data_IF_006563048047
#
_entry.id   IF_006563048047
#
_cell.length_a   1.000
_cell.length_b   1.000
_cell.length_c   1.000
_cell.angle_alpha   90.00
_cell.angle_beta   90.00
_cell.angle_gamma   90.00
#
_symmetry.space_group_name_H-M   'P 1'
#
loop_
_entity.id
_entity.type
_entity.pdbx_description
1 polymer ?
#
# COMPACT_ATOMS: atom_id res chain seq x y z
N UNK A 1 -5.73 20.42 31.17
CA UNK A 1 -4.90 19.15 29.88
C UNK A 1 -5.15 19.86 28.77
N UNK A 2 -4.70 20.16 27.45
CA UNK A 2 -5.42 20.20 26.21
C UNK A 2 -5.40 19.19 25.82
N UNK A 3 -7.13 18.87 25.29
CA UNK A 3 -7.79 17.79 24.66
C UNK A 3 -6.00 17.67 23.37
N UNK A 4 -5.52 16.60 23.14
CA UNK A 4 -4.64 16.27 21.98
C UNK A 4 -5.91 15.83 20.96
N UNK A 5 -5.71 16.74 19.87
CA UNK A 5 -6.47 16.49 18.26
C UNK A 5 -6.70 15.27 18.41
N UNK A 6 -7.38 14.21 18.10
CA UNK A 6 -7.35 12.96 17.71
C UNK A 6 -7.55 12.47 15.97
N UNK A 7 -6.32 12.87 15.98
CA UNK A 7 -5.66 12.40 14.30
C UNK A 7 -6.52 11.09 13.93
N UNK A 8 -7.26 10.34 12.22
CA UNK A 8 -7.31 9.65 12.26
C UNK A 8 -7.30 8.26 12.13
N UNK A 9 -8.20 7.73 12.94
CA UNK A 9 -7.89 6.07 13.24
C UNK A 9 -6.82 5.32 11.86
N UNK A 10 -7.10 5.35 10.85
CA UNK A 10 -6.95 5.52 9.25
C UNK A 10 -6.30 6.52 8.84
N UNK A 11 -5.05 6.02 8.12
CA UNK A 11 -5.17 7.10 6.88
C UNK A 11 -4.88 6.26 5.72
N UNK A 12 -4.89 6.88 4.35
CA UNK A 12 -4.98 6.41 3.55
C UNK A 12 -4.47 7.60 2.33
N UNK A 13 -3.17 7.11 1.56
CA UNK A 13 -2.61 7.98 0.66
C UNK A 13 -1.91 7.16 -0.26
N UNK A 14 -2.23 8.15 -1.90
CA UNK A 14 -1.88 7.71 -2.87
C UNK A 14 -0.92 8.56 -3.86
N UNK A 15 0.10 8.24 -4.39
CA UNK A 15 0.44 8.94 -5.48
C UNK A 15 0.78 7.83 -6.66
N UNK A 16 0.73 8.27 -8.22
CA UNK A 16 1.24 7.71 -9.16
C UNK A 16 2.70 8.11 -9.46
N UNK A 17 3.81 7.18 -10.49
CA UNK A 17 5.14 7.96 -10.89
C UNK A 17 4.61 6.91 -12.59
N UNK A 18 5.39 7.69 -12.88
CA UNK A 18 5.91 7.12 -14.64
C UNK A 18 7.26 6.98 -14.74
N UNK A 19 7.89 7.01 -13.74
CA UNK A 19 9.87 6.83 -13.96
C UNK A 19 10.21 5.44 -13.66
N UNK A 20 11.10 5.01 -14.69
CA UNK A 20 11.55 4.18 -15.25
C UNK A 20 12.30 3.66 -14.44
N UNK A 21 13.22 4.53 -13.68
CA UNK A 21 14.05 4.61 -12.36
C UNK A 21 12.82 3.53 -10.76
N UNK A 22 11.86 4.43 -10.66
CA UNK A 22 10.68 3.98 -9.76
C UNK A 22 10.39 2.72 -10.06
N UNK A 23 10.06 2.52 -11.07
CA UNK A 23 9.56 0.93 -11.51
C UNK A 23 10.61 0.14 -11.39
N UNK A 24 12.31 0.01 -11.46
CA UNK A 24 12.99 -0.63 -11.17
C UNK A 24 13.38 -0.98 -10.06
N UNK A 25 12.94 -0.31 -9.27
CA UNK A 25 13.58 0.04 -8.04
C UNK A 25 12.46 -1.00 -7.17
N UNK A 26 10.75 -0.89 -7.35
CA UNK A 26 9.84 -1.80 -7.60
C UNK A 26 10.05 -3.14 -7.80
N UNK A 27 10.22 -3.30 -9.14
CA UNK A 27 10.58 -4.56 -9.80
C UNK A 27 11.97 -5.48 -8.95
N UNK A 28 12.85 -4.76 -8.56
CA UNK A 28 13.76 -5.60 -7.83
C UNK A 28 13.35 -5.24 -6.11
N UNK A 29 12.56 -4.75 -5.57
CA UNK A 29 11.95 -5.02 -4.44
C UNK A 29 11.17 -6.52 -4.01
N UNK A 30 10.33 -7.00 -5.44
CA UNK A 30 9.48 -7.92 -5.72
C UNK A 30 10.38 -9.22 -5.22
N UNK A 31 11.66 -9.38 -5.61
CA UNK A 31 12.58 -10.33 -5.41
C UNK A 31 13.19 -10.63 -4.09
N UNK A 32 12.96 -9.60 -3.67
CA UNK A 32 13.71 -9.25 -2.07
C UNK A 32 12.90 -10.03 -0.75
N UNK A 33 13.78 -10.92 -0.06
CA UNK A 33 13.44 -11.52 1.11
C UNK A 33 12.83 -10.58 2.05
N UNK A 34 12.12 -11.18 2.93
CA UNK A 34 10.90 -10.16 3.61
C UNK A 34 11.71 -9.39 4.69
N UNK A 35 13.03 -9.97 5.19
CA UNK A 35 13.53 -8.86 5.94
C UNK A 35 14.47 -7.90 5.23
N UNK A 36 14.89 -8.35 3.74
CA UNK A 36 15.50 -7.09 3.30
C UNK A 36 14.61 -6.13 2.83
N UNK A 37 13.50 -6.30 2.29
CA UNK A 37 12.55 -5.57 1.98
C UNK A 37 12.09 -4.30 3.28
N UNK A 38 12.35 -4.66 4.21
CA UNK A 38 12.01 -4.01 5.77
C UNK A 38 13.25 -2.55 5.34
N UNK A 39 14.48 -2.87 5.41
CA UNK A 39 15.90 -2.46 5.23
C UNK A 39 15.79 -1.41 4.19
N UNK A 40 15.03 -2.00 2.94
CA UNK A 40 15.36 -1.16 1.58
C UNK A 40 14.03 -0.44 1.39
N UNK A 41 13.08 -0.15 2.54
CA UNK A 41 11.80 0.79 1.58
C UNK A 41 12.02 1.89 1.77
N UNK A 42 13.02 2.88 2.09
CA UNK A 42 13.10 4.00 1.44
C UNK A 42 13.52 4.36 -0.03
N UNK A 43 13.98 3.08 -0.79
CA UNK A 43 14.73 3.15 -1.66
C UNK A 43 13.68 3.60 -2.80
N UNK A 44 12.16 3.07 -2.72
CA UNK A 44 11.29 2.48 -3.75
C UNK A 44 10.20 3.18 -3.62
N UNK A 45 9.70 3.75 -2.38
CA UNK A 45 8.26 4.37 -2.50
C UNK A 45 8.52 5.95 -2.35
N UNK A 46 7.27 6.54 -3.11
CA UNK A 46 7.34 7.92 -3.37
C UNK A 46 7.06 8.23 -2.00
N UNK A 47 7.11 7.44 -0.65
CA UNK A 47 6.63 7.89 0.74
C UNK A 47 7.77 7.82 1.87
N UNK A 48 8.78 6.99 1.20
CA UNK A 48 9.61 6.88 2.11
C UNK A 48 10.03 8.11 3.33
N UNK A 49 10.38 9.34 2.49
CA UNK A 49 10.40 10.34 3.18
C UNK A 49 8.98 10.71 4.42
N UNK A 50 8.04 10.46 4.32
CA UNK A 50 6.84 11.01 4.69
C UNK A 50 6.01 9.76 5.87
N UNK A 51 6.81 8.46 5.72
CA UNK A 51 6.53 7.54 6.86
C UNK A 51 7.65 6.96 7.33
N UNK A 52 9.35 7.21 6.90
CA UNK A 52 10.27 7.01 7.52
C UNK A 52 11.10 8.08 8.35
N UNK A 53 10.56 9.08 9.35
CA UNK A 53 11.18 9.99 9.66
C UNK A 53 11.32 9.43 11.21
N UNK A 54 12.71 8.92 11.03
CA UNK A 54 13.64 8.50 11.96
C UNK A 54 13.52 9.35 13.39
N UNK A 55 13.11 10.96 13.38
CA UNK A 55 12.66 11.50 14.63
C UNK A 55 11.06 11.22 15.13
N UNK A 56 10.28 10.52 14.65
CA UNK A 56 9.47 10.08 15.40
C UNK A 56 8.97 8.78 15.85
N UNK A 57 9.85 7.93 15.65
CA UNK A 57 9.96 6.99 16.68
C UNK A 57 9.57 7.14 18.09
N UNK A 58 8.70 6.41 18.43
CA UNK A 58 8.52 5.87 19.78
C UNK A 58 9.18 5.66 20.99
N UNK A 59 9.94 6.27 21.97
CA UNK A 59 10.58 5.38 23.02
C UNK A 59 10.16 3.81 23.32
N UNK A 60 11.06 3.15 23.01
CA UNK A 60 10.43 1.43 23.20
C UNK A 60 10.45 0.88 21.54
N UNK A 61 10.53 1.80 20.33
CA UNK A 61 10.60 0.57 19.20
C UNK A 61 11.41 -0.53 19.36
N UNK A 62 11.56 -1.53 19.10
CA UNK A 62 12.06 -2.68 18.81
C UNK A 62 12.70 -2.84 17.43
N UNK A 63 13.79 -2.55 16.97
CA UNK A 63 14.50 -2.92 15.48
C UNK A 63 14.42 -4.37 15.27
N UNK A 64 14.41 -4.79 16.34
CA UNK A 64 13.90 -6.76 15.45
C UNK A 64 12.62 -6.93 14.71
N UNK A 65 11.46 -6.31 15.40
CA UNK A 65 10.22 -6.49 14.46
C UNK A 65 10.75 -5.89 13.02
N UNK A 66 11.22 -5.32 12.57
CA UNK A 66 11.44 -4.76 11.36
C UNK A 66 11.54 -5.41 10.38
N UNK A 67 10.61 -6.59 10.23
CA UNK A 67 9.79 -6.94 8.64
C UNK A 67 8.67 -6.63 8.44
N UNK A 68 8.98 -6.87 7.25
CA UNK A 68 7.85 -6.65 6.07
C UNK A 68 7.08 -8.14 6.12
N UNK A 69 5.77 -8.30 5.79
CA UNK A 69 4.96 -9.42 5.71
C UNK A 69 5.74 -9.72 3.90
N UNK A 70 5.18 -11.45 3.88
CA UNK A 70 5.47 -11.34 2.21
C UNK A 70 4.43 -10.91 1.43
N UNK A 71 4.93 -10.44 -0.04
CA UNK A 71 3.82 -10.01 -0.45
C UNK A 71 2.82 -10.87 -0.90
N UNK A 72 1.35 -10.43 -1.04
CA UNK A 72 0.37 -10.85 -1.44
C UNK A 72 -0.72 -9.84 -2.23
N UNK A 73 -1.74 -10.49 -2.61
CA UNK A 73 -2.58 -10.09 -3.59
C UNK A 73 -3.97 -10.44 -3.48
N UNK A 74 -4.61 -10.10 -4.43
CA UNK A 74 -6.42 -10.07 -4.54
C UNK A 74 -6.83 -11.78 -4.14
N UNK A 75 -5.73 -12.86 -4.15
CA UNK A 75 -6.32 -14.61 -4.20
C UNK A 75 -4.82 -14.96 -3.31
N UNK A 76 -3.73 -14.26 -3.20
CA UNK A 76 -2.69 -15.21 -2.04
C UNK A 76 -2.39 -14.38 -1.24
N UNK A 77 -2.22 -15.04 0.00
CA UNK A 77 -1.69 -14.51 1.58
C UNK A 77 0.06 -14.56 1.18
N UNK A 78 0.67 -15.15 -0.01
CA UNK A 78 1.96 -15.14 -0.31
C UNK A 78 2.25 -15.48 -1.33
N UNK A 79 3.26 -14.92 -2.01
CA UNK A 79 3.73 -15.27 -3.06
C UNK A 79 4.77 -16.33 -3.14
N UNK A 80 4.82 -17.16 -4.52
CA UNK A 80 6.25 -18.02 -4.22
C UNK A 80 6.40 -17.58 -4.84
N UNK A 81 8.07 -18.45 -5.46
CA UNK A 81 9.34 -17.43 -6.31
C UNK A 81 8.64 -17.61 -7.82
N UNK A 82 7.80 -18.12 -8.16
CA UNK A 82 7.85 -17.85 -9.64
C UNK A 82 6.34 -17.19 -9.66
N UNK A 83 5.05 -17.36 -9.23
CA UNK A 83 4.60 -15.72 -8.88
C UNK A 83 5.12 -14.30 -8.63
N UNK A 84 6.23 -14.24 -7.87
CA UNK A 84 7.22 -13.04 -8.17
C UNK A 84 7.43 -12.61 -9.71
N UNK A 85 8.60 -14.32 -10.08
CA UNK A 85 8.42 -13.60 -11.55
C UNK A 85 7.55 -12.84 -12.47
N UNK A 86 6.17 -13.66 -12.48
CA UNK A 86 5.03 -13.33 -13.05
C UNK A 86 4.79 -11.85 -12.96
N UNK A 87 4.37 -11.29 -11.40
CA UNK A 87 4.41 -9.99 -10.96
C UNK A 87 4.78 -9.27 -11.70
N UNK A 88 6.79 -9.60 -11.40
CA UNK A 88 7.94 -8.74 -12.27
C UNK A 88 7.35 -8.48 -13.77
N UNK A 89 6.80 -9.42 -14.54
CA UNK A 89 7.06 -9.17 -15.83
C UNK A 89 5.35 -8.67 -16.15
N UNK A 90 4.38 -8.46 -15.47
CA UNK A 90 3.25 -7.60 -15.39
C UNK A 90 3.98 -6.04 -15.38
N UNK A 91 4.42 -5.70 -14.59
CA UNK A 91 4.88 -4.72 -14.07
C UNK A 91 5.78 -4.36 -15.15
N UNK A 92 6.67 -5.02 -15.94
CA UNK A 92 7.60 -4.55 -16.88
C UNK A 92 7.20 -4.45 -18.10
N UNK A 93 5.66 -5.04 -18.45
CA UNK A 93 4.78 -4.82 -19.26
C UNK A 93 4.03 -3.78 -19.21
N UNK A 94 3.37 -3.12 -17.87
CA UNK A 94 3.22 -2.09 -17.38
C UNK A 94 4.09 -0.93 -17.83
N UNK A 95 5.58 -0.95 -17.70
CA UNK A 95 6.37 0.23 -17.65
C UNK A 95 6.65 0.20 -19.37
N UNK A 96 6.94 -0.95 -20.08
CA UNK A 96 7.09 -0.97 -21.79
C UNK A 96 5.56 -0.13 -22.13
N UNK A 97 4.11 -0.11 -21.29
CA UNK A 97 2.96 0.47 -22.15
C UNK A 97 2.57 1.88 -21.36
N UNK A 98 3.67 2.28 -21.47
CA UNK A 98 3.80 3.88 -20.48
C UNK A 98 2.47 4.04 -19.62
N UNK A 99 2.53 2.38 -18.76
CA UNK A 99 1.41 2.93 -17.60
C UNK A 99 1.41 3.17 -16.73
N UNK A 100 0.93 4.26 -15.95
CA UNK A 100 0.99 4.74 -14.22
C UNK A 100 1.69 3.70 -13.59
N UNK A 101 2.45 3.35 -12.52
CA UNK A 101 2.27 2.59 -11.17
C UNK A 101 1.63 3.60 -10.11
N UNK A 102 0.71 2.92 -9.69
CA UNK A 102 0.10 3.97 -8.38
C UNK A 102 0.95 3.26 -7.37
N UNK A 103 1.24 3.70 -6.09
CA UNK A 103 1.79 3.61 -4.90
C UNK A 103 1.34 4.30 -4.10
N UNK A 104 0.56 3.34 -3.01
CA UNK A 104 -0.42 3.76 -2.04
C UNK A 104 -0.11 3.22 -0.93
N UNK A 105 -0.60 3.56 0.44
CA UNK A 105 -0.39 3.41 1.84
C UNK A 105 -1.46 3.35 2.65
N UNK A 106 -1.58 2.54 2.92
CA UNK A 106 -2.68 2.35 4.53
C UNK A 106 -1.66 2.54 5.61
N UNK A 107 -2.05 3.18 6.64
CA UNK A 107 -1.54 3.49 7.76
C UNK A 107 -2.53 3.36 9.17
N UNK A 108 -2.02 2.58 9.98
CA UNK A 108 -3.30 2.67 11.20
C UNK A 108 -2.64 2.95 12.08
N UNK A 109 -3.20 3.48 12.65
CA UNK A 109 -2.59 4.03 14.07
C UNK A 109 -2.77 2.69 15.32
N UNK A 110 -1.57 2.35 15.84
CA UNK A 110 -1.42 0.94 16.86
C UNK A 110 -2.74 1.01 17.70
N UNK A 111 -3.10 2.01 18.17
CA UNK A 111 -4.37 1.83 19.54
C UNK A 111 -5.61 2.25 18.55
N UNK A 112 -5.58 2.38 17.71
CA UNK A 112 -7.07 1.97 16.98
C UNK A 112 -7.12 0.25 16.41
N UNK A 113 -5.66 -0.04 15.99
CA UNK A 113 -5.61 -1.97 15.69
C UNK A 113 -6.25 -2.75 17.24
N UNK A 114 -5.71 -2.19 18.21
CA UNK A 114 -5.52 -2.68 19.29
C UNK A 114 -7.19 -2.66 20.33
N UNK A 115 -7.64 -1.57 19.69
CA UNK A 115 -8.79 -1.28 20.08
C UNK A 115 -10.22 -2.21 19.92
N UNK A 116 -9.91 -2.63 18.49
CA UNK A 116 -10.48 -3.28 18.14
C UNK A 116 -9.74 -5.08 17.92
N UNK A 117 -9.29 -5.24 18.63
CA UNK A 117 -8.43 -6.66 18.60
C UNK A 117 -7.51 -7.16 17.58
N UNK A 118 -6.96 -6.41 17.06
CA UNK A 118 -6.56 -6.75 15.66
C UNK A 118 -4.90 -6.52 15.92
N UNK A 119 -4.76 -5.91 16.71
CA UNK A 119 -3.06 -5.62 17.62
C UNK A 119 -2.70 -5.85 19.03
N UNK A 120 -1.84 -6.79 19.57
CA UNK A 120 -1.28 -6.63 20.85
C UNK A 120 0.17 -6.27 21.01
N UNK A 121 -0.10 -4.56 21.25
CA UNK A 121 1.27 -4.11 22.00
C UNK A 121 2.42 -4.89 22.73
N UNK A 122 1.52 -5.54 23.63
CA UNK A 122 2.42 -6.63 24.34
C UNK A 122 3.90 -7.44 23.48
N UNK A 123 2.92 -8.21 22.67
CA UNK A 123 3.62 -9.54 21.77
C UNK A 123 3.83 -8.93 20.80
N UNK A 124 3.65 -7.72 19.95
CA UNK A 124 3.73 -7.11 18.74
C UNK A 124 2.90 -7.38 17.60
N UNK A 125 2.00 -8.51 17.77
CA UNK A 125 1.26 -9.48 16.73
C UNK A 125 0.10 -8.81 16.58
N UNK A 126 0.05 -8.90 15.02
CA UNK A 126 -0.81 -8.60 14.07
C UNK A 126 -1.88 -9.60 13.63
N UNK A 127 -3.16 -9.41 13.54
CA UNK A 127 -4.26 -10.31 12.88
C UNK A 127 -3.96 -10.14 11.22
N UNK A 128 -2.49 -10.16 10.93
CA UNK A 128 -2.37 -9.94 9.88
C UNK A 128 -3.57 -10.57 8.25
N UNK A 129 -3.91 -11.58 8.80
CA UNK A 129 -5.32 -12.41 8.13
C UNK A 129 -6.10 -11.51 7.61
N UNK A 130 -7.15 -10.83 8.96
CA UNK A 130 -7.97 -9.81 8.95
C UNK A 130 -7.72 -8.40 7.92
N UNK A 131 -6.46 -8.16 8.30
CA UNK A 131 -5.94 -7.04 7.70
C UNK A 131 -5.69 -7.06 6.04
N UNK A 132 -4.87 -8.57 5.60
CA UNK A 132 -5.00 -9.06 4.08
C UNK A 132 -6.62 -8.73 3.57
N UNK A 133 -7.47 -9.09 3.83
CA UNK A 133 -8.88 -9.28 3.74
C UNK A 133 -9.20 -7.86 4.01
N UNK A 134 -9.45 -7.09 4.72
CA UNK A 134 -9.70 -5.63 4.71
C UNK A 134 -8.70 -4.76 3.67
N UNK A 135 -7.75 -5.04 3.64
CA UNK A 135 -7.29 -4.38 2.24
C UNK A 135 -7.89 -4.94 1.17
N UNK A 136 -7.65 -6.26 0.60
CA UNK A 136 -8.93 -6.60 -0.45
C UNK A 136 -10.05 -6.19 -0.73
N UNK A 137 -10.89 -6.09 0.17
CA UNK A 137 -12.15 -5.28 -0.05
C UNK A 137 -12.31 -3.69 -0.27
N UNK A 138 -10.85 -3.02 0.50
CA UNK A 138 -10.74 -1.71 -0.60
C UNK A 138 -10.22 -1.96 -1.63
N UNK A 139 -8.94 -2.28 -2.16
CA UNK A 139 -8.80 -2.92 -3.43
C UNK A 139 -10.00 -2.92 -4.35
N UNK A 140 -10.85 -4.04 -4.17
CA UNK A 140 -11.75 -5.00 -4.68
C UNK A 140 -12.60 -3.36 -5.30
N UNK A 141 -13.38 -2.58 -3.98
CA UNK A 141 -13.44 -1.06 -4.33
C UNK A 141 -13.04 -0.06 -4.99
N UNK A 142 -11.61 -0.15 -5.16
CA UNK A 142 -11.41 1.17 -5.91
C UNK A 142 -11.07 0.34 -7.37
N UNK A 143 -10.85 -0.80 -7.49
CA UNK A 143 -10.79 -1.42 -9.27
C UNK A 143 -12.01 -0.74 -9.90
N UNK A 144 -13.12 -1.31 -8.73
CA UNK A 144 -14.22 -0.99 -9.24
C UNK A 144 -14.92 0.46 -9.93
N UNK A 145 -14.41 1.59 -8.62
CA UNK A 145 -14.90 2.55 -8.50
C UNK A 145 -13.98 3.12 -9.94
N UNK A 146 -13.06 3.16 -9.95
CA UNK A 146 -11.78 3.26 -11.44
C UNK A 146 -12.15 2.76 -12.71
N UNK A 147 -12.69 1.76 -12.58
CA UNK A 147 -12.83 0.69 -13.98
C UNK A 147 -11.67 0.08 -14.45
N UNK A 148 -11.21 -0.73 -13.28
CA UNK A 148 -9.58 -1.31 -13.80
C UNK A 148 -9.48 -2.68 -13.00
N UNK A 149 -11.22 -3.03 -12.13
CA UNK A 149 -11.26 -4.42 -12.04
C UNK A 149 -10.67 -6.04 -13.09
N UNK A 150 -10.76 -5.69 -14.38
CA UNK A 150 -10.06 -6.74 -15.27
C UNK A 150 -9.16 -6.45 -16.04
N UNK A 151 -8.54 -4.90 -15.27
CA UNK A 151 -6.86 -4.78 -16.13
C UNK A 151 -6.00 -4.66 -15.11
N UNK A 152 -6.16 -4.27 -14.17
CA UNK A 152 -5.07 -4.38 -12.84
C UNK A 152 -4.49 -5.25 -12.41
N UNK A 153 -3.31 -5.01 -12.15
CA UNK A 153 -2.75 -6.32 -11.31
C UNK A 153 -1.89 -5.52 -10.05
N UNK A 154 -2.07 -5.93 -9.17
CA UNK A 154 -1.59 -5.06 -7.76
C UNK A 154 -0.97 -6.41 -7.05
N UNK A 155 0.28 -5.70 -6.05
CA UNK A 155 0.53 -6.62 -4.73
C UNK A 155 0.75 -5.62 -3.17
N UNK A 156 0.79 -6.00 -2.74
CA UNK A 156 0.63 -5.43 -1.33
C UNK A 156 1.81 -6.35 -0.11
N UNK A 157 2.30 -5.57 0.69
CA UNK A 157 2.87 -5.99 2.14
C UNK A 157 2.69 -5.43 3.18
N UNK A 158 2.71 -5.66 4.27
CA UNK A 158 2.38 -4.76 5.35
C UNK A 158 3.79 -4.88 6.08
N UNK A 159 3.93 -3.79 6.85
CA UNK A 159 5.15 -2.84 6.97
C UNK A 159 5.35 -2.63 8.50
N UNK A 160 6.17 -3.18 9.58
CA UNK A 160 5.93 -2.77 11.10
C UNK A 160 7.34 -1.46 11.31
N UNK A 161 8.11 -1.42 10.35
CA UNK A 161 9.45 -0.83 10.35
C UNK A 161 9.51 1.06 10.85
N UNK A 162 7.83 1.34 11.42
CA UNK A 162 7.49 3.12 11.23
C UNK A 162 6.58 2.94 12.86
N UNK A 163 6.22 3.74 13.01
CA UNK A 163 5.57 4.03 14.57
C UNK A 163 4.17 3.12 14.31
N UNK A 164 3.77 3.56 13.11
CA UNK A 164 2.72 2.52 12.38
C UNK A 164 2.50 1.98 11.68
N UNK A 165 1.92 0.46 11.74
CA UNK A 165 1.65 -0.32 11.13
C UNK A 165 0.99 0.18 9.68
N UNK A 166 1.76 -0.30 8.72
CA UNK A 166 0.91 0.19 7.30
C UNK A 166 1.72 -0.84 6.40
N UNK A 167 0.37 -0.66 5.15
CA UNK A 167 0.52 -1.40 3.81
C UNK A 167 1.23 -0.52 3.05
N UNK A 168 2.03 -1.32 1.95
CA UNK A 168 2.50 -0.78 0.77
C UNK A 168 1.82 -1.01 0.19
N UNK A 169 0.84 -0.86 -0.93
CA UNK A 169 0.18 -1.76 -2.37
C UNK A 169 1.12 -0.72 -3.68
N UNK A 170 0.89 -1.46 -4.56
CA UNK A 170 1.76 -1.06 -5.58
C UNK A 170 0.49 -1.70 -6.56
N UNK A 171 0.32 -0.74 -7.85
CA UNK A 171 -0.65 -1.33 -8.71
C UNK A 171 -0.22 -0.80 -10.18
N UNK A 172 -0.50 -1.47 -11.00
CA UNK A 172 -0.13 -1.19 -12.87
C UNK A 172 -1.52 -1.56 -13.26
N UNK A 173 -1.37 -1.15 -14.62
CA UNK A 173 -2.52 -1.76 -15.44
C UNK A 173 -1.37 -2.46 -16.90
N UNK A 174 -0.80 -3.60 -17.10
CA UNK A 174 0.00 -4.38 -17.73
C UNK A 174 -0.23 -3.71 -19.25
N UNK A 175 -1.77 -3.41 -19.34
CA UNK A 175 -2.42 -2.80 -20.39
C UNK A 175 -3.21 -1.69 -20.33
N UNK A 176 -2.81 -0.34 -20.28
CA UNK A 176 -3.73 0.84 -19.46
C UNK A 176 -4.51 0.99 -20.27
N UNK A 177 -5.77 1.29 -19.52
CA UNK A 177 -6.65 1.27 -20.16
C UNK A 177 -7.74 2.76 -20.01
N UNK A 178 -6.98 3.56 -19.18
CA UNK A 178 -7.33 5.01 -18.46
C UNK A 178 -7.42 5.77 -19.61
N UNK A 179 -8.23 7.11 -19.77
CA UNK A 179 -7.71 8.10 -20.75
C UNK A 179 -6.62 8.51 -20.88
N UNK A 180 -5.78 9.34 -21.90
CA UNK A 180 -4.45 9.42 -22.73
C UNK A 180 -5.03 11.04 -22.20
N UNK A 181 -4.38 11.97 -21.83
CA UNK A 181 -4.08 13.48 -21.67
C UNK A 181 -2.83 13.82 -22.93
N UNK A 182 -3.03 15.17 -23.57
CA UNK A 182 -1.89 15.36 -23.88
C UNK A 182 -1.61 16.31 -23.04
N UNK A 183 -0.07 16.75 -22.15
CA UNK A 183 0.61 17.08 -21.37
C UNK A 183 1.62 17.81 -21.82
N UNK A 184 2.04 19.31 -21.11
CA UNK A 184 3.08 19.63 -21.76
C UNK A 184 3.94 19.38 -20.75
N UNK A 185 5.48 18.45 -21.28
CA UNK A 185 6.33 18.10 -20.35
C UNK A 185 7.71 19.86 -20.72
N UNK A 186 8.09 20.31 -20.11
CA UNK A 186 9.87 20.88 -20.10
C UNK A 186 11.00 20.05 -20.07
N UNK A 187 11.87 19.70 -20.93
CA UNK A 187 13.01 19.19 -20.93
C UNK A 187 14.12 19.48 -20.43
N UNK A 188 15.00 18.74 -19.75
CA UNK A 188 16.18 19.50 -19.22
C UNK A 188 16.78 20.40 -19.87
N UNK A 189 16.62 21.01 -21.22
CA UNK A 189 17.23 22.35 -21.58
C UNK A 189 15.95 23.14 -21.52
N UNK A 190 15.41 23.05 -21.29
CA UNK A 190 13.59 24.34 -21.49
C UNK A 190 12.83 24.19 -22.41
N UNK A 191 13.25 23.08 -23.48
CA UNK A 191 12.71 23.10 -24.64
C UNK A 191 11.21 22.38 -23.48
N UNK A 192 9.79 22.59 -24.60
CA UNK A 192 8.40 22.55 -24.20
C UNK A 192 7.97 21.42 -25.36
N UNK A 193 7.83 20.37 -24.89
CA UNK A 193 7.03 19.36 -25.38
C UNK A 193 5.68 18.41 -25.34
N UNK A 194 4.61 18.58 -26.60
CA UNK A 194 3.52 17.95 -26.17
C UNK A 194 3.60 15.82 -26.24
N UNK A 195 3.71 15.50 -24.70
CA UNK A 195 3.48 14.33 -24.99
C UNK A 195 2.29 13.63 -24.82
N UNK A 196 1.64 12.49 -25.44
CA UNK A 196 0.48 11.77 -24.72
C UNK A 196 0.84 11.16 -23.14
N UNK A 197 0.06 10.95 -22.35
CA UNK A 197 0.40 10.20 -21.01
C UNK A 197 -1.36 9.79 -20.83
N UNK A 198 -1.29 8.58 -20.32
CA UNK A 198 -2.25 8.25 -19.47
C UNK A 198 -2.76 8.99 -18.21
N UNK A 199 -4.04 9.53 -17.76
CA UNK A 199 -3.99 10.01 -16.60
C UNK A 199 -3.97 8.98 -15.17
N UNK A 200 -2.94 9.31 -14.67
CA UNK A 200 -2.37 8.94 -13.44
C UNK A 200 -3.31 9.01 -12.50
N UNK A 201 -4.19 10.80 -12.14
CA UNK A 201 -5.15 10.73 -10.91
C UNK A 201 -6.37 10.24 -11.07
N UNK A 202 -6.67 9.06 -9.52
CA UNK A 202 -8.17 8.61 -9.55
C UNK A 202 -8.96 9.62 -8.54
N UNK A 203 -10.10 9.46 -8.34
CA UNK A 203 -10.97 10.07 -8.13
C UNK A 203 -11.12 10.27 -6.51
N UNK A 204 -10.95 11.24 -5.42
CA UNK A 204 -11.22 11.52 -4.08
C UNK A 204 -12.73 10.72 -3.50
N UNK A 205 -13.30 10.79 -4.31
CA UNK A 205 -14.30 9.77 -3.63
C UNK A 205 -13.75 8.52 -3.97
N UNK A 206 -13.09 7.38 -4.35
CA UNK A 206 -12.53 6.19 -4.27
C UNK A 206 -12.03 6.11 -3.09
N UNK A 207 -11.23 7.03 -3.08
CA UNK A 207 -10.05 6.63 -1.53
C UNK A 207 -10.93 7.12 -0.85
N UNK A 208 -12.24 7.91 -0.51
CA UNK A 208 -13.15 7.74 0.53
C UNK A 208 -13.84 6.88 0.61
N UNK A 209 -14.33 5.49 0.03
CA UNK A 209 -15.17 4.77 -0.19
C UNK A 209 -14.25 3.67 0.46
N UNK A 210 -12.90 3.40 -0.38
CA UNK A 210 -11.65 2.50 0.11
C UNK A 210 -11.97 2.65 1.77
N UNK A 211 -11.44 4.00 2.11
CA UNK A 211 -11.05 4.15 3.94
C UNK A 211 -12.58 3.27 4.47
N UNK A 212 -14.14 3.90 4.12
CA UNK A 212 -15.18 3.21 4.50
C UNK A 212 -15.31 1.87 4.30
N UNK A 213 -14.41 1.19 3.48
CA UNK A 213 -14.59 0.25 3.70
C UNK A 213 -13.63 -0.68 4.62
N UNK A 214 -12.31 -0.10 4.62
CA UNK A 214 -11.34 -0.29 5.58
C UNK A 214 -12.34 -0.44 7.50
N UNK A 215 -12.54 0.73 7.65
CA UNK A 215 -12.78 1.50 9.00
C UNK A 215 -14.33 0.23 9.17
N UNK A 216 -15.25 -0.13 8.43
CA UNK A 216 -16.03 -0.83 8.41
C UNK A 216 -16.34 -2.15 8.68
N UNK A 217 -15.62 -2.71 8.03
CA UNK A 217 -15.03 -3.95 8.37
C UNK A 217 -13.88 -4.42 9.67
N UNK A 218 -13.37 -3.10 9.98
CA UNK A 218 -12.75 -3.30 11.12
C UNK A 218 -13.92 -3.14 12.11
N UNK A 219 -14.41 -2.23 12.58
CA UNK A 219 -15.47 -2.23 13.42
C UNK A 219 -16.21 -3.21 13.45
N UNK A 220 -17.09 -3.19 12.35
CA UNK A 220 -18.34 -4.27 12.65
C UNK A 220 -18.22 -5.64 13.17
N UNK A 221 -16.61 -5.83 12.78
CA UNK A 221 -16.19 -7.38 13.10
C UNK A 221 -15.77 -7.68 14.45
N UNK A 222 -15.43 -6.30 15.02
CA UNK A 222 -14.97 -6.45 17.00
C UNK A 222 -16.00 -7.40 17.55
N UNK A 223 -17.37 -7.35 17.40
CA UNK A 223 -18.12 -8.11 18.50
C UNK A 223 -17.84 -9.75 17.89
N UNK A 224 -17.79 -10.06 16.81
CA UNK A 224 -17.33 -11.38 16.90
C UNK A 224 -15.93 -11.31 17.38
N UNK A 225 -15.15 -10.83 17.36
CA UNK A 225 -13.36 -11.03 18.22
C UNK A 225 -13.58 -11.01 19.75
N UNK A 226 -14.31 -10.71 19.72
CA UNK A 226 -14.70 -10.67 21.63
C UNK A 226 -15.09 -11.87 21.87
N UNK A 227 -15.70 -12.66 21.07
CA UNK A 227 -16.71 -14.00 21.40
C UNK A 227 -15.38 -15.15 20.87
N UNK A 228 -14.43 -14.51 19.98
CA UNK A 228 -13.29 -15.71 19.85
C UNK A 228 -12.25 -16.05 20.95
N UNK A 229 -12.02 -14.31 21.43
CA UNK A 229 -11.16 -14.61 22.76
C UNK A 229 -11.77 -14.67 24.23
N UNK A 230 -13.34 -14.91 24.26
CA UNK A 230 -13.67 -15.40 25.51
C UNK A 230 -13.56 -16.79 25.20
N UNK A 231 -13.14 -17.88 24.08
CA UNK A 231 -13.64 -19.06 24.24
C UNK A 231 -11.99 -19.51 24.54
N UNK A 232 -10.87 -19.09 24.58
CA UNK A 232 -9.35 -19.35 25.11
C UNK A 232 -9.03 -19.00 26.64
#
# INVERSE_FOLDING_TARGET
>A
MPEGKTGPGVILVSKYVFSDQKFSQYINYIDRSAAVRSKAYGLYSVYADYMDNLKKRSPGFNPKSGKASALFTMTKNQLTVQEKQELKHQFEIAQKNDSPMWQQVISFKNNFLKEYGLYDCRTGKLDEEKIRAVTRLAMQEEMKDEKMDSAAVWSAAIHYNTDNIHIHIAIVEPHPTRKCKKIMVQEKHGEKKIVRQFKGNMKPKTFGKMKSKIVNNIVDRAPELQKINDII
#
